data_IF_561819599474
#
_entry.id   IF_561819599474
#
_cell.length_a   1.000
_cell.length_b   1.000
_cell.length_c   1.000
_cell.angle_alpha   90.00
_cell.angle_beta   90.00
_cell.angle_gamma   90.00
#
_symmetry.space_group_name_H-M   'P 1'
#
loop_
_entity.id
_entity.type
_entity.pdbx_description
1 polymer ?
#
# COMPACT_ATOMS: atom_id res chain seq x y z
N UNK A 1 -5.81 -1.88 8.97
CA UNK A 1 -4.57 -1.56 9.07
C UNK A 1 -4.06 -1.92 7.58
N UNK A 2 -4.06 -1.07 6.53
CA UNK A 2 -3.67 -1.42 4.78
C UNK A 2 -3.11 -0.63 4.67
N UNK A 3 -1.56 -1.22 4.08
CA UNK A 3 -0.89 0.20 3.27
C UNK A 3 -0.61 -0.46 1.43
N UNK A 4 -1.11 0.52 0.71
CA UNK A 4 -0.50 0.38 -0.67
C UNK A 4 0.74 0.93 -0.92
N UNK A 5 1.70 -0.10 -1.87
CA UNK A 5 2.68 -0.20 -2.30
C UNK A 5 3.08 -0.03 -3.91
N UNK A 6 3.85 1.17 -4.23
CA UNK A 6 3.92 1.16 -5.55
C UNK A 6 5.37 0.20 -5.99
N UNK A 7 5.54 -0.94 -6.47
CA UNK A 7 6.70 -1.07 -6.82
C UNK A 7 7.02 -0.86 -8.27
N UNK A 8 6.80 0.19 -9.13
CA UNK A 8 7.05 -0.03 -10.50
C UNK A 8 8.32 0.62 -10.71
N UNK A 9 8.63 1.35 -10.24
CA UNK A 9 10.12 1.66 -10.07
C UNK A 9 11.08 0.76 -9.59
N UNK A 10 10.81 -0.17 -8.74
CA UNK A 10 11.48 -1.20 -8.53
C UNK A 10 11.52 -2.72 -9.44
N UNK A 11 13.24 -2.60 -9.63
CA UNK A 11 13.50 -4.16 -10.63
C UNK A 11 13.37 -5.19 -9.73
N UNK A 12 13.74 -4.98 -8.47
CA UNK A 12 13.78 -6.03 -7.20
C UNK A 12 13.00 -5.76 -6.17
N UNK A 13 12.46 -6.98 -5.77
CA UNK A 13 11.24 -7.36 -4.69
C UNK A 13 11.88 -6.58 -3.51
N UNK A 14 10.75 -5.80 -3.21
CA UNK A 14 10.72 -5.03 -1.74
C UNK A 14 9.96 -6.01 -0.20
N UNK A 15 10.51 -6.37 0.24
CA UNK A 15 10.27 -7.07 1.49
C UNK A 15 10.00 -6.16 2.89
N UNK A 16 9.28 -6.27 3.71
CA UNK A 16 9.53 -6.33 5.05
C UNK A 16 8.81 -6.92 5.92
N UNK A 17 9.61 -7.31 7.14
CA UNK A 17 9.20 -8.79 7.88
C UNK A 17 10.26 -9.79 7.57
N UNK A 18 9.38 -10.66 8.82
CA UNK A 18 9.63 -12.41 8.39
C UNK A 18 8.46 -12.73 7.78
N UNK A 19 8.70 -13.44 6.93
CA UNK A 19 8.09 -14.86 5.87
C UNK A 19 7.90 -15.01 4.63
N UNK A 20 8.87 -16.03 4.34
CA UNK A 20 8.52 -16.92 3.35
C UNK A 20 9.34 -18.32 3.76
N UNK A 21 8.87 -19.23 4.70
CA UNK A 21 9.83 -20.57 5.08
C UNK A 21 9.02 -21.89 4.74
N UNK A 22 8.43 -21.75 3.09
CA UNK A 22 8.39 -23.28 3.07
C UNK A 22 7.96 -23.20 1.48
N UNK A 23 8.58 -24.70 0.98
CA UNK A 23 8.04 -25.10 -0.69
C UNK A 23 8.83 -24.82 -1.25
N UNK A 24 10.14 -25.80 -2.07
CA UNK A 24 10.23 -25.80 -3.29
C UNK A 24 8.92 -25.49 -4.32
N UNK A 25 8.89 -24.71 -4.89
CA UNK A 25 7.69 -24.76 -5.63
C UNK A 25 8.73 -24.03 -7.20
N UNK A 26 8.21 -24.86 -8.44
CA UNK A 26 8.24 -24.79 -9.76
C UNK A 26 9.97 -24.55 -10.13
N UNK A 27 11.10 -25.35 -9.34
CA UNK A 27 12.04 -24.75 -10.01
C UNK A 27 12.87 -23.63 -9.97
N UNK A 28 12.09 -22.83 -8.66
CA UNK A 28 12.98 -21.83 -8.71
C UNK A 28 13.69 -22.14 -7.44
N UNK A 29 14.88 -20.92 -7.64
CA UNK A 29 16.43 -21.15 -7.00
C UNK A 29 15.68 -20.66 -5.40
N UNK A 30 14.98 -21.31 -4.44
CA UNK A 30 14.37 -20.97 -3.54
C UNK A 30 15.13 -22.11 -2.69
N UNK A 31 15.29 -22.01 -1.08
CA UNK A 31 16.02 -23.16 -0.71
C UNK A 31 15.38 -22.63 0.89
N UNK A 32 15.23 -23.85 2.08
CA UNK A 32 15.19 -24.05 3.09
C UNK A 32 16.20 -23.76 3.99
N UNK A 33 17.08 -23.94 3.74
CA UNK A 33 18.56 -22.69 4.20
C UNK A 33 18.89 -21.60 3.85
N UNK A 34 18.71 -20.73 3.01
CA UNK A 34 18.43 -19.87 2.32
C UNK A 34 17.81 -18.72 3.05
N UNK A 35 17.77 -17.71 4.02
CA UNK A 35 16.89 -16.46 4.66
C UNK A 35 15.53 -16.35 3.50
N UNK A 36 14.64 -15.63 4.53
CA UNK A 36 13.34 -15.62 3.64
C UNK A 36 13.66 -14.45 2.34
N UNK A 37 14.24 -13.67 2.68
CA UNK A 37 14.74 -12.49 2.30
C UNK A 37 15.68 -12.69 0.71
N UNK A 38 16.38 -13.53 0.73
CA UNK A 38 17.36 -14.46 -0.24
C UNK A 38 16.19 -15.80 -0.87
N UNK A 39 15.27 -15.85 -0.43
CA UNK A 39 14.43 -17.11 -1.36
C UNK A 39 12.97 -15.54 -1.99
N UNK A 40 12.45 -15.03 -1.55
CA UNK A 40 12.12 -13.64 -2.26
C UNK A 40 12.78 -13.15 -3.36
N UNK A 41 13.96 -12.94 -3.10
CA UNK A 41 14.72 -11.97 -4.38
C UNK A 41 14.99 -13.33 -5.45
N UNK A 42 15.12 -14.51 -4.77
CA UNK A 42 15.03 -15.70 -6.31
C UNK A 42 13.99 -15.81 -6.79
N UNK A 43 12.65 -15.43 -6.98
CA UNK A 43 11.83 -15.71 -7.17
C UNK A 43 11.68 -14.63 -8.62
N UNK A 44 11.33 -15.60 -9.83
CA UNK A 44 11.05 -14.59 -10.97
C UNK A 44 9.36 -14.15 -10.41
N UNK A 45 9.03 -12.99 -10.37
CA UNK A 45 8.07 -12.78 -10.36
C UNK A 45 7.28 -12.46 -11.71
N UNK A 46 6.17 -13.03 -12.26
CA UNK A 46 4.74 -13.08 -12.64
C UNK A 46 4.04 -12.71 -12.22
N UNK A 47 2.71 -12.19 -12.88
CA UNK A 47 1.42 -11.78 -12.82
C UNK A 47 0.43 -12.89 -11.78
N UNK A 48 0.80 -13.90 -12.40
CA UNK A 48 0.30 -15.19 -11.81
C UNK A 48 0.75 -15.36 -10.58
N UNK A 49 2.32 -15.23 -10.25
CA UNK A 49 2.60 -16.04 -9.10
C UNK A 49 2.56 -14.75 -7.65
N UNK A 50 2.58 -13.16 -8.23
CA UNK A 50 2.02 -12.07 -7.34
C UNK A 50 0.44 -12.03 -7.43
N UNK A 51 -0.21 -12.84 -7.79
CA UNK A 51 -1.73 -13.04 -7.97
C UNK A 51 -1.91 -13.87 -6.50
N UNK A 52 -1.10 -15.11 -6.81
CA UNK A 52 -1.20 -16.05 -6.29
C UNK A 52 -0.37 -16.02 -4.57
N UNK A 53 0.40 -14.53 -4.17
CA UNK A 53 1.05 -14.05 -3.44
C UNK A 53 -0.41 -13.39 -2.30
N UNK A 54 -0.72 -12.89 -3.68
CA UNK A 54 -1.88 -11.89 -3.05
C UNK A 54 -2.93 -12.82 -1.92
N UNK A 55 -3.28 -14.09 -3.05
CA UNK A 55 -4.80 -15.15 -2.57
C UNK A 55 -4.01 -15.45 -1.65
N UNK A 56 -2.64 -15.73 -0.96
CA UNK A 56 -2.08 -16.34 0.37
C UNK A 56 -2.48 -15.07 1.58
N UNK A 57 -2.25 -14.35 1.33
CA UNK A 57 -2.26 -12.93 2.29
C UNK A 57 -4.17 -12.71 2.86
N UNK A 58 -4.48 -13.06 1.30
CA UNK A 58 -6.13 -12.88 1.73
C UNK A 58 -6.77 -13.82 2.47
N UNK A 59 -5.82 -15.12 2.83
CA UNK A 59 -6.57 -15.87 2.99
C UNK A 59 -6.06 -17.10 4.31
N UNK A 60 -4.53 -17.12 3.88
CA UNK A 60 -4.07 -17.73 5.15
C UNK A 60 -3.83 -17.36 7.04
N UNK A 61 -4.12 -18.47 7.78
CA UNK A 61 -4.14 -17.73 9.29
C UNK A 61 -3.30 -16.62 9.56
N UNK A 62 -3.30 -16.39 10.25
CA UNK A 62 -2.52 -15.13 11.07
C UNK A 62 -1.71 -15.34 11.96
N UNK A 63 -0.43 -15.57 12.46
CA UNK A 63 0.27 -15.27 13.75
C UNK A 63 0.40 -13.74 14.39
N UNK A 64 -0.28 -14.25 15.42
CA UNK A 64 -0.48 -12.45 16.12
C UNK A 64 0.08 -12.01 17.01
N UNK A 65 0.68 -11.18 17.17
CA UNK A 65 1.47 -10.28 18.02
C UNK A 65 1.20 -9.37 19.11
N UNK A 66 0.16 -10.20 20.14
CA UNK A 66 -0.14 -9.21 21.15
C UNK A 66 1.02 -9.39 22.64
N UNK A 67 1.48 -8.00 22.88
CA UNK A 67 2.53 -7.94 23.53
C UNK A 67 2.20 -6.78 24.71
N UNK A 68 2.16 -7.33 25.86
CA UNK A 68 1.89 -6.31 26.91
C UNK A 68 3.43 -4.98 26.88
N UNK A 69 3.14 -3.74 27.92
CA UNK A 69 4.20 -3.04 27.86
C UNK A 69 6.19 -3.36 28.09
N UNK A 70 5.59 -4.72 28.96
CA UNK A 70 6.64 -5.28 29.18
C UNK A 70 7.50 -5.98 27.98
N UNK A 71 7.49 -6.10 27.53
CA UNK A 71 7.59 -7.01 25.97
C UNK A 71 6.83 -8.65 25.93
N UNK A 72 6.13 -8.98 26.73
CA UNK A 72 5.81 -10.45 27.06
C UNK A 72 4.48 -10.73 26.11
N UNK A 73 4.35 -11.65 25.74
CA UNK A 73 2.94 -11.97 25.24
C UNK A 73 1.80 -12.25 25.79
N UNK A 74 0.25 -11.79 25.97
CA UNK A 74 -0.39 -12.12 26.59
C UNK A 74 -0.85 -13.89 26.81
N UNK A 75 -1.28 -14.27 27.56
CA UNK A 75 -1.88 -15.68 27.71
C UNK A 75 -3.05 -15.51 26.30
N UNK A 76 -2.97 -16.64 26.05
CA UNK A 76 -4.03 -16.93 24.89
C UNK A 76 -3.10 -17.66 23.47
N UNK A 77 -4.23 -18.49 22.47
CA UNK A 77 -2.67 -19.00 21.10
C UNK A 77 -3.19 -17.51 20.47
N UNK A 78 -1.82 -17.69 19.78
CA UNK A 78 -1.67 -16.68 18.47
C UNK A 78 -1.50 -16.70 17.55
N UNK A 79 -1.46 -18.34 17.30
CA UNK A 79 -1.01 -18.96 16.01
C UNK A 79 -2.26 -19.38 15.22
N UNK A 80 -2.20 -19.42 14.32
CA UNK A 80 -3.26 -19.74 13.47
C UNK A 80 -4.63 -19.11 13.53
N UNK A 81 -4.70 -17.83 13.59
CA UNK A 81 -5.76 -17.18 13.57
C UNK A 81 -6.70 -16.92 12.28
N UNK A 82 -7.98 -16.82 12.03
CA UNK A 82 -8.43 -16.63 11.20
C UNK A 82 -8.38 -15.20 10.48
N UNK A 83 -8.38 -14.64 9.48
CA UNK A 83 -8.57 -13.51 8.99
C UNK A 83 -9.85 -12.54 9.32
N UNK A 84 -9.32 -11.27 10.23
CA UNK A 84 -10.58 -10.70 10.62
C UNK A 84 -11.49 -10.38 8.79
N UNK A 85 -12.70 -9.98 9.02
CA UNK A 85 -13.58 -10.28 8.06
C UNK A 85 -14.60 -8.41 8.24
N UNK A 86 -14.11 -7.45 7.45
CA UNK A 86 -14.97 -6.36 7.64
C UNK A 86 -16.70 -6.75 7.53
N UNK A 87 -17.08 -6.47 8.09
CA UNK A 87 -18.79 -7.11 8.80
C UNK A 87 -19.64 -5.69 7.79
N UNK A 88 -19.13 -4.44 8.30
CA UNK A 88 -19.95 -3.32 8.08
C UNK A 88 -18.53 -2.12 7.13
N UNK A 89 -18.27 -2.04 5.97
CA UNK A 89 -17.82 -0.82 5.36
C UNK A 89 -18.28 0.50 5.25
N UNK A 90 -17.30 1.26 5.82
CA UNK A 90 -17.75 2.48 5.93
C UNK A 90 -18.29 3.31 3.94
N UNK A 91 -19.22 3.63 3.96
CA UNK A 91 -19.55 4.44 3.02
C UNK A 91 -18.42 5.24 2.54
N UNK A 92 -17.85 5.03 1.16
CA UNK A 92 -16.97 5.98 0.54
C UNK A 92 -17.23 7.22 0.48
N UNK A 93 -16.19 8.28 1.12
CA UNK A 93 -16.42 9.82 0.62
C UNK A 93 -17.00 10.40 -0.38
N UNK A 94 -17.42 11.53 -0.41
CA UNK A 94 -18.39 12.15 -1.90
C UNK A 94 -17.45 11.98 -2.79
N UNK A 95 -16.83 11.96 -3.79
CA UNK A 95 -16.10 11.88 -4.84
C UNK A 95 -16.24 13.15 -5.05
N UNK A 96 -15.25 14.39 -5.00
CA UNK A 96 -14.92 15.30 -5.73
C UNK A 96 -15.39 15.07 -6.98
N UNK A 97 -15.03 14.76 -8.14
CA UNK A 97 -15.53 14.14 -9.04
C UNK A 97 -17.12 13.17 -9.36
N UNK A 98 -18.38 13.69 -9.11
CA UNK A 98 -19.15 13.24 -9.58
C UNK A 98 -19.35 13.39 -11.31
N UNK A 99 -19.82 12.60 -11.90
CA UNK A 99 -20.34 12.39 -13.50
C UNK A 99 -21.87 12.75 -13.34
N UNK A 100 -21.62 14.62 -13.07
CA UNK A 100 -23.14 15.38 -13.05
C UNK A 100 -22.60 16.19 -14.30
N UNK A 101 -23.23 15.75 -15.46
CA UNK A 101 -23.31 16.36 -16.82
C UNK A 101 -21.89 17.13 -17.11
N UNK A 102 -21.05 16.21 -17.96
CA UNK A 102 -20.60 16.77 -19.20
C UNK A 102 -21.00 15.65 -20.66
N UNK A 103 -22.67 16.23 -20.80
CA UNK A 103 -22.90 16.30 -22.22
C UNK A 103 -21.81 16.14 -23.44
N UNK A 104 -20.45 15.57 -23.47
CA UNK A 104 -19.93 15.82 -24.51
C UNK A 104 -20.28 15.84 -25.69
N UNK A 105 -21.53 17.05 -26.23
CA UNK A 105 -21.68 17.14 -27.90
C UNK A 105 -20.32 17.64 -27.98
N UNK A 106 -19.66 17.50 -28.89
CA UNK A 106 -19.04 18.06 -29.64
C UNK A 106 -19.49 19.05 -30.82
N UNK A 107 -19.39 20.02 -31.13
CA UNK A 107 -18.88 20.76 -32.24
C UNK A 107 -18.50 22.03 -31.84
N UNK A 108 -17.19 22.64 -32.73
CA UNK A 108 -16.98 24.02 -33.30
C UNK A 108 -15.89 24.26 -32.20
N UNK A 109 -14.52 24.09 -32.87
CA UNK A 109 -13.37 24.77 -33.41
C UNK A 109 -13.55 26.08 -33.13
N UNK A 110 -12.76 26.98 -32.14
CA UNK A 110 -11.58 28.26 -32.31
C UNK A 110 -10.23 28.31 -32.17
N UNK A 111 -9.36 28.26 -32.36
CA UNK A 111 -8.12 28.53 -32.24
C UNK A 111 -7.97 29.26 -31.19
N UNK A 112 -7.42 29.57 -29.87
CA UNK A 112 -6.98 30.80 -29.32
C UNK A 112 -5.46 30.26 -29.30
N UNK A 113 -4.38 30.72 -29.34
CA UNK A 113 -3.41 31.15 -28.99
C UNK A 113 -3.10 31.83 -28.35
N UNK A 114 -2.46 31.81 -26.80
CA UNK A 114 -1.81 32.76 -26.37
C UNK A 114 -1.46 32.34 -24.95
N UNK A 115 -0.04 33.00 -24.94
CA UNK A 115 1.35 32.09 -24.11
C UNK A 115 1.57 32.27 -22.85
N UNK A 116 2.70 31.62 -22.14
CA UNK A 116 2.85 31.34 -20.68
C UNK A 116 2.46 32.50 -20.07
N UNK A 117 2.21 32.52 -18.50
CA UNK A 117 2.20 33.63 -17.23
C UNK A 117 2.76 32.45 -16.35
N UNK A 118 3.60 33.48 -15.68
CA UNK A 118 4.56 32.40 -14.10
C UNK A 118 3.89 31.54 -12.70
N UNK A 119 4.10 30.77 -12.53
CA UNK A 119 3.50 30.43 -11.20
C UNK A 119 4.05 32.00 -10.49
N UNK A 120 3.21 32.93 -9.49
CA UNK A 120 4.15 33.48 -8.03
C UNK A 120 3.13 32.54 -7.50
N UNK A 121 3.87 32.48 -5.85
CA UNK A 121 3.20 32.05 -5.58
C UNK A 121 2.19 32.86 -4.19
N UNK A 122 1.04 31.46 -3.70
CA UNK A 122 0.09 32.04 -2.96
C UNK A 122 0.44 32.49 -2.00
N UNK A 123 0.44 33.89 -1.41
CA UNK A 123 0.60 34.30 0.13
C UNK A 123 -0.42 34.11 0.80
N UNK A 124 -0.22 32.89 1.80
CA UNK A 124 -1.78 32.82 2.97
C UNK A 124 -1.58 33.96 3.98
N UNK A 125 -2.54 34.21 4.07
CA UNK A 125 -3.20 35.29 5.09
C UNK A 125 -3.26 34.18 6.59
N UNK A 126 -2.16 34.79 7.37
CA UNK A 126 -2.26 34.63 9.01
C UNK A 126 -3.36 34.12 9.62
N UNK A 127 -4.10 33.42 10.51
CA UNK A 127 -4.53 33.08 11.47
C UNK A 127 -4.28 31.99 12.36
N UNK A 128 -3.84 30.97 12.66
CA UNK A 128 -4.11 30.46 14.02
C UNK A 128 -3.03 30.45 14.70
N UNK A 129 -3.20 30.94 16.02
CA UNK A 129 -2.64 30.64 17.15
C UNK A 129 -2.81 29.32 17.74
N UNK A 130 -1.85 28.21 17.82
CA UNK A 130 -2.45 27.07 18.99
C UNK A 130 -0.80 26.32 18.69
N UNK A 131 -0.64 25.43 19.77
CA UNK A 131 0.59 25.09 19.80
C UNK A 131 1.32 24.16 18.72
N UNK A 132 2.81 24.72 18.93
CA UNK A 132 3.58 23.66 17.70
C UNK A 132 3.99 22.30 18.03
N UNK A 133 3.40 21.62 17.15
CA UNK A 133 4.52 20.56 17.11
C UNK A 133 4.59 20.84 15.64
N UNK A 134 6.09 20.31 15.47
CA UNK A 134 6.91 20.41 14.10
C UNK A 134 7.01 19.29 13.57
N UNK A 135 6.42 18.76 12.52
CA UNK A 135 6.74 17.72 11.34
C UNK A 135 7.70 17.96 9.97
N UNK A 136 8.77 18.11 10.80
CA UNK A 136 9.36 17.63 9.78
C UNK A 136 9.41 16.68 8.62
N UNK A 137 8.99 17.32 6.95
CA UNK A 137 9.21 16.44 5.95
C UNK A 137 10.51 15.86 5.80
N UNK A 138 11.08 15.02 5.53
CA UNK A 138 12.51 15.10 5.13
C UNK A 138 12.26 14.78 3.61
N UNK A 139 13.04 15.50 2.61
CA UNK A 139 13.23 15.31 1.64
C UNK A 139 14.08 13.81 0.90
#
# INVERSE_FOLDING_TARGET
MSCEFSTKDRDNVTVGGFAISDEMWELQATSREASWRQNYQAIRWTPLRSGMLGDLYLNSPLSMQCNKSSGVRFPGYWENIPIPHILHPLEPPPSPCSPAEKICTGLHNTSWLHPGWARRPVVMPWWQTGPQHWCVTKT
#
